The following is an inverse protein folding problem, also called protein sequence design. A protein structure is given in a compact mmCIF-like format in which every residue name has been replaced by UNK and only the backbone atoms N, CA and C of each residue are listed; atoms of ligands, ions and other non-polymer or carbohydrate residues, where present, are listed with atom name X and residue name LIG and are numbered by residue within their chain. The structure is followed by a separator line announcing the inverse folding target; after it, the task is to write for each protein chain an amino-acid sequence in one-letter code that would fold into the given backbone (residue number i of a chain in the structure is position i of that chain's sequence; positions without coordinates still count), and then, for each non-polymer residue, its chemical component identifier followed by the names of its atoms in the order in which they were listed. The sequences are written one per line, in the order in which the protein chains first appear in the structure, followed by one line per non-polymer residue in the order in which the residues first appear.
data_IF_426834003633
#
_entry.id   IF_426834003633
#
_cell.length_a   1.000
_cell.length_b   1.000
_cell.length_c   1.000
_cell.angle_alpha   90.00
_cell.angle_beta   90.00
_cell.angle_gamma   90.00
#
_symmetry.space_group_name_H-M   'P 1'
#
loop_
_entity.id
_entity.type
_entity.pdbx_description
1 polymer ?
#
# COMPACT_ATOMS: atom_id res chain seq x y z
N UNK A 1 -27.58 -26.86 -12.04
CA UNK A 1 -27.57 -25.14 -11.68
C UNK A 1 -27.57 -24.33 -13.43
N UNK A 2 -28.51 -23.67 -13.74
CA UNK A 2 -28.29 -22.86 -15.33
C UNK A 2 -27.20 -21.90 -15.03
N UNK A 3 -26.16 -21.97 -15.85
CA UNK A 3 -25.12 -20.86 -16.02
C UNK A 3 -25.43 -19.39 -16.12
N UNK A 4 -26.78 -19.49 -17.20
CA UNK A 4 -27.55 -18.39 -17.09
C UNK A 4 -28.17 -17.74 -15.79
N UNK A 5 -28.34 -18.33 -14.91
CA UNK A 5 -29.42 -17.97 -13.95
C UNK A 5 -27.85 -17.28 -12.58
N UNK A 6 -26.62 -18.23 -12.84
CA UNK A 6 -25.72 -17.85 -12.28
C UNK A 6 -25.20 -16.60 -12.64
N UNK A 7 -24.93 -16.28 -14.06
CA UNK A 7 -24.75 -15.01 -14.58
C UNK A 7 -25.77 -14.01 -14.44
N UNK A 8 -27.01 -14.23 -14.42
CA UNK A 8 -28.00 -13.14 -13.70
C UNK A 8 -27.56 -13.11 -12.47
N UNK A 9 -27.48 -13.97 -11.91
CA UNK A 9 -27.69 -13.53 -9.71
C UNK A 9 -26.17 -12.70 -10.06
N UNK A 10 -25.16 -13.16 -10.45
CA UNK A 10 -23.65 -12.28 -10.35
C UNK A 10 -24.13 -10.88 -10.88
N UNK A 11 -24.65 -10.93 -11.79
CA UNK A 11 -25.07 -9.65 -12.16
C UNK A 11 -25.94 -8.47 -10.98
N UNK A 12 -26.94 -9.07 -10.40
CA UNK A 12 -27.92 -8.62 -9.87
C UNK A 12 -27.08 -8.41 -8.65
N UNK A 13 -26.40 -9.22 -8.03
CA UNK A 13 -25.31 -8.94 -6.84
C UNK A 13 -24.13 -7.47 -7.24
N UNK A 14 -23.81 -7.37 -8.34
CA UNK A 14 -23.18 -6.69 -8.91
C UNK A 14 -23.45 -5.26 -8.62
N UNK A 15 -24.82 -4.57 -9.20
CA UNK A 15 -25.79 -4.01 -9.18
C UNK A 15 -25.74 -3.79 -7.77
N UNK A 16 -26.28 -4.24 -6.65
CA UNK A 16 -26.19 -4.28 -5.02
C UNK A 16 -24.43 -3.26 -4.41
N UNK A 17 -23.60 -4.16 -5.08
CA UNK A 17 -22.38 -3.60 -4.49
C UNK A 17 -22.19 -2.43 -4.92
N UNK A 18 -22.36 -2.26 -6.17
CA UNK A 18 -21.99 -0.63 -7.26
C UNK A 18 -23.04 0.08 -6.19
N UNK A 19 -23.99 -0.05 -6.06
CA UNK A 19 -25.19 0.93 -5.05
C UNK A 19 -24.09 1.30 -3.94
N UNK A 20 -23.88 0.47 -3.25
CA UNK A 20 -22.79 0.86 -1.59
C UNK A 20 -21.73 1.23 -1.80
N UNK A 21 -20.98 0.86 -3.26
CA UNK A 21 -19.72 1.61 -3.37
C UNK A 21 -20.26 3.23 -3.83
N UNK A 22 -21.11 3.48 -3.92
CA UNK A 22 -21.95 4.65 -4.29
C UNK A 22 -22.14 5.50 -3.54
N UNK A 23 -22.74 5.12 -2.32
CA UNK A 23 -22.42 5.35 -0.72
C UNK A 23 -21.77 5.50 -0.37
N UNK A 24 -20.54 4.93 0.02
CA UNK A 24 -19.36 4.82 0.19
C UNK A 24 -18.58 6.22 -0.30
N UNK A 25 -18.99 6.18 -1.77
CA UNK A 25 -17.90 7.54 -2.13
C UNK A 25 -18.85 8.82 -1.75
N UNK A 26 -19.86 8.76 -2.04
CA UNK A 26 -20.90 9.80 -1.23
C UNK A 26 -20.59 10.43 -0.14
N UNK A 27 -20.17 9.52 1.63
CA UNK A 27 -20.03 10.11 2.78
C UNK A 27 -18.64 9.69 2.73
N UNK A 28 -17.49 9.26 2.42
CA UNK A 28 -16.54 8.77 3.09
C UNK A 28 -15.33 9.26 2.06
N UNK A 29 -15.48 9.68 0.14
CA UNK A 29 -14.67 10.44 0.03
C UNK A 29 -14.11 11.71 -0.23
N UNK A 30 -13.26 12.29 -0.70
CA UNK A 30 -13.19 13.83 -0.90
C UNK A 30 -12.65 13.58 -2.30
N UNK A 31 -12.78 15.43 -3.01
CA UNK A 31 -12.78 15.54 -4.10
C UNK A 31 -11.55 15.89 -4.16
N UNK A 32 -9.94 15.03 -4.65
CA UNK A 32 -9.21 15.50 -4.88
C UNK A 32 -8.55 15.98 -5.74
N UNK A 33 -8.12 17.43 -5.43
CA UNK A 33 -7.30 18.85 -6.25
C UNK A 33 -6.01 18.13 -5.93
N UNK A 34 -5.63 17.35 -6.86
CA UNK A 34 -4.09 17.13 -6.91
C UNK A 34 -3.62 18.03 -8.07
N UNK A 35 -2.84 18.43 -8.15
CA UNK A 35 -2.25 19.11 -9.37
C UNK A 35 -1.94 17.97 -10.24
N UNK A 36 -2.40 18.81 -11.36
CA UNK A 36 -1.84 17.60 -12.80
C UNK A 36 -0.20 17.28 -12.87
N UNK A 37 -0.83 16.39 -12.73
CA UNK A 37 0.33 14.98 -13.31
C UNK A 37 1.73 15.82 -14.16
N UNK A 38 3.09 16.06 -13.10
CA UNK A 38 4.01 15.76 -13.88
C UNK A 38 3.95 14.79 -14.96
N UNK A 39 4.14 14.91 -16.40
CA UNK A 39 4.44 13.76 -17.26
C UNK A 39 5.84 13.23 -16.82
N UNK A 40 5.70 11.62 -15.61
CA UNK A 40 6.98 10.96 -15.70
C UNK A 40 7.04 9.78 -16.50
N UNK A 41 6.25 9.67 -17.72
CA UNK A 41 6.51 8.28 -18.19
C UNK A 41 7.58 8.11 -18.96
N UNK A 42 8.94 8.93 -18.63
CA UNK A 42 10.19 8.87 -18.96
C UNK A 42 10.91 8.28 -18.27
N UNK A 43 10.67 7.79 -16.53
CA UNK A 43 11.08 7.09 -15.29
C UNK A 43 10.08 6.17 -15.60
N UNK A 44 10.82 4.78 -14.19
CA UNK A 44 10.25 4.03 -14.04
C UNK A 44 10.04 4.03 -12.58
N UNK A 45 8.95 3.70 -11.99
CA UNK A 45 8.38 4.05 -10.08
C UNK A 45 8.97 2.69 -9.86
N UNK A 46 10.19 2.75 -9.14
CA UNK A 46 10.78 1.33 -8.05
C UNK A 46 9.68 1.63 -6.48
N UNK A 47 8.59 0.72 -6.21
CA UNK A 47 7.79 0.36 -5.26
C UNK A 47 8.63 -0.18 -4.40
N UNK A 48 9.24 0.18 -2.89
CA UNK A 48 10.38 -0.45 -1.80
C UNK A 48 9.09 -1.40 -1.15
N UNK A 49 8.90 -2.45 -1.41
CA UNK A 49 8.15 -3.25 -0.26
C UNK A 49 8.60 -3.71 1.29
N UNK A 50 8.05 -4.11 1.97
CA UNK A 50 7.94 -4.51 3.81
C UNK A 50 8.39 -5.79 3.88
N UNK A 51 8.40 -7.00 2.51
CA UNK A 51 9.18 -7.84 3.22
C UNK A 51 10.41 -8.26 3.05
N UNK A 52 10.87 -9.16 3.72
CA UNK A 52 12.45 -9.72 4.21
C UNK A 52 12.77 -9.53 2.86
N UNK A 53 12.70 -10.30 1.42
CA UNK A 53 12.97 -10.00 0.08
C UNK A 53 13.87 -9.03 0.24
N UNK A 54 12.69 -7.64 0.71
CA UNK A 54 13.79 -6.14 0.29
C UNK A 54 15.08 -5.80 0.98
N UNK A 55 15.86 -7.08 1.40
CA UNK A 55 17.14 -6.89 2.12
C UNK A 55 18.05 -7.51 0.80
N UNK A 56 17.44 -8.36 -0.31
CA UNK A 56 18.74 -8.11 -1.47
C UNK A 56 18.37 -7.44 -2.46
N UNK A 57 17.48 -6.94 -2.46
CA UNK A 57 17.12 -6.01 -3.17
C UNK A 57 18.14 -5.12 -3.12
N UNK A 58 18.05 -4.08 -1.98
CA UNK A 58 18.57 -3.18 -1.37
C UNK A 58 19.66 -2.79 -2.20
N UNK A 59 20.61 -3.94 -1.90
CA UNK A 59 22.06 -4.40 -2.44
C UNK A 59 22.57 -3.71 -3.84
N UNK A 60 21.45 -4.02 -4.72
CA UNK A 60 21.37 -3.34 -6.10
C UNK A 60 21.30 -1.59 -6.17
N UNK A 61 20.65 -1.18 -5.33
CA UNK A 61 20.33 0.00 -5.31
C UNK A 61 22.15 0.84 -5.03
N UNK A 62 22.34 1.46 -6.07
CA UNK A 62 23.46 2.43 -6.29
C UNK A 62 23.73 4.01 -6.48
N UNK A 63 24.59 4.86 -5.96
CA UNK A 63 24.11 6.08 -6.00
C UNK A 63 23.76 7.08 -6.88
N UNK A 64 23.74 5.85 -8.37
CA UNK A 64 23.59 6.71 -9.67
C UNK A 64 22.42 6.90 -10.72
N UNK A 65 21.08 6.04 -9.88
CA UNK A 65 20.00 5.63 -10.49
C UNK A 65 19.17 6.33 -10.83
N UNK A 66 19.69 7.87 -11.77
CA UNK A 66 19.00 8.72 -11.88
C UNK A 66 17.52 8.68 -12.93
N UNK A 67 17.57 7.16 -13.58
CA UNK A 67 16.61 6.63 -14.71
C UNK A 67 15.75 6.19 -13.34
N UNK A 68 15.55 5.92 -12.12
CA UNK A 68 14.00 5.41 -11.78
C UNK A 68 13.25 6.42 -10.78
N UNK A 69 12.47 6.13 -10.20
CA UNK A 69 12.07 7.46 -9.00
C UNK A 69 11.30 6.08 -7.78
N UNK A 70 11.64 6.54 -6.72
CA UNK A 70 11.79 5.18 -5.51
C UNK A 70 10.51 5.89 -4.47
N UNK A 71 9.87 4.88 -4.24
CA UNK A 71 8.52 5.30 -3.63
C UNK A 71 8.61 4.20 -2.03
N UNK A 72 8.70 5.09 -0.97
CA UNK A 72 9.37 3.76 0.73
C UNK A 72 8.26 4.04 1.18
N UNK A 73 7.83 2.79 2.31
CA UNK A 73 6.56 2.57 2.39
C UNK A 73 7.04 2.52 4.10
N UNK A 74 5.95 2.70 4.90
CA UNK A 74 6.33 2.23 6.48
C UNK A 74 7.06 3.11 7.24
N UNK A 75 8.17 2.15 7.58
CA UNK A 75 9.26 2.45 8.76
C UNK A 75 10.56 2.62 7.38
N UNK A 76 10.55 2.31 6.40
CA UNK A 76 11.76 2.36 5.64
C UNK A 76 12.37 3.54 5.88
N UNK A 77 12.08 4.38 6.42
CA UNK A 77 13.03 6.27 6.83
C UNK A 77 13.76 5.54 7.81
N UNK A 78 13.85 4.71 8.81
CA UNK A 78 14.53 4.34 9.40
C UNK A 78 15.46 3.50 9.59
N UNK A 79 15.36 3.11 8.30
CA UNK A 79 17.01 2.15 7.87
C UNK A 79 17.71 3.02 7.37
N UNK A 80 19.65 2.21 7.04
CA UNK A 80 20.60 3.07 6.34
C UNK A 80 20.47 3.59 5.21
N UNK A 81 19.31 3.05 4.56
CA UNK A 81 19.23 2.95 2.93
C UNK A 81 18.48 4.00 2.45
N UNK A 82 17.77 4.73 3.61
CA UNK A 82 16.85 6.23 3.33
C UNK A 82 17.22 7.32 2.71
N UNK A 83 18.63 7.73 2.92
CA UNK A 83 19.89 8.61 2.55
C UNK A 83 20.61 8.19 1.58
N UNK A 84 20.95 6.87 1.36
CA UNK A 84 21.19 6.59 0.07
C UNK A 84 20.35 6.38 -0.44
N UNK A 85 19.43 5.97 -0.83
CA UNK A 85 18.05 5.87 -2.08
C UNK A 85 17.63 7.12 -2.42
N UNK A 86 17.22 8.09 -1.46
CA UNK A 86 16.43 9.20 -1.50
C UNK A 86 14.90 9.31 -2.19
N UNK A 87 14.42 8.44 -1.52
CA UNK A 87 13.01 8.20 -2.71
C UNK A 87 12.20 9.86 -2.26
N UNK A 88 11.89 9.67 -3.62
CA UNK A 88 10.81 11.22 -4.34
C UNK A 88 9.57 10.77 -3.65
N UNK A 89 8.79 9.56 -3.28
CA UNK A 89 8.03 9.51 -2.46
C UNK A 89 7.78 8.44 -1.70
N UNK A 90 6.95 8.91 -0.38
CA UNK A 90 6.52 8.02 0.46
C UNK A 90 5.33 7.83 0.76
N UNK A 91 4.92 6.73 1.16
CA UNK A 91 3.14 6.46 1.55
C UNK A 91 2.98 5.45 2.85
N UNK A 92 2.34 6.48 3.15
CA UNK A 92 2.16 5.85 4.77
C UNK A 92 0.38 5.54 4.54
N UNK A 93 -0.43 4.03 4.96
CA UNK A 93 -1.44 3.58 5.02
C UNK A 93 -2.47 3.88 6.41
N UNK A 94 -1.40 2.91 7.77
CA UNK A 94 -2.42 2.65 8.66
C UNK A 94 -2.49 3.79 9.79
N UNK A 95 -3.72 4.15 10.22
CA UNK A 95 -4.36 5.13 11.04
C UNK A 95 -3.53 5.31 12.01
N UNK A 96 -2.87 4.53 12.90
CA UNK A 96 -1.77 4.81 13.74
C UNK A 96 -0.89 6.29 13.67
N UNK A 97 -0.15 6.30 12.37
CA UNK A 97 0.63 7.03 11.63
C UNK A 97 0.27 8.41 12.25
N UNK A 98 -1.63 8.49 12.35
CA UNK A 98 -2.14 9.76 11.81
C UNK A 98 -3.12 9.85 13.17
N UNK A 99 -3.01 9.27 14.31
CA UNK A 99 -4.18 9.20 15.40
C UNK A 99 -5.07 10.95 15.58
N UNK A 100 -5.77 10.50 15.59
CA UNK A 100 -7.21 11.86 15.98
C UNK A 100 -7.09 11.72 17.34
N UNK A 101 -7.06 10.69 17.94
CA UNK A 101 -7.41 10.80 19.74
C UNK A 101 -5.78 10.73 20.32
N UNK A 102 -6.10 10.37 21.53
CA UNK A 102 -4.62 10.29 21.80
C UNK A 102 -4.66 8.76 21.90
N UNK A 103 -3.35 7.92 21.77
CA UNK A 103 -2.34 6.61 21.10
C UNK A 103 -3.17 5.62 22.46
N UNK A 104 -3.86 4.86 21.76
CA UNK A 104 -4.34 3.74 22.79
C UNK A 104 -3.42 2.47 21.75
N UNK A 105 -2.70 2.53 21.49
CA UNK A 105 -1.74 1.57 21.09
C UNK A 105 -0.61 0.83 21.88
N UNK A 106 -0.41 -0.44 21.75
CA UNK A 106 0.84 -1.01 22.52
C UNK A 106 1.79 0.14 22.01
N UNK A 107 2.96 -0.23 23.14
CA UNK A 107 4.16 0.84 23.15
C UNK A 107 5.21 0.97 22.08
N UNK A 108 5.50 -0.63 21.43
CA UNK A 108 5.90 -0.75 20.46
C UNK A 108 5.57 -0.12 18.86
N UNK A 109 4.28 -0.22 18.87
CA UNK A 109 3.90 0.50 17.80
C UNK A 109 3.81 2.20 17.47
N UNK A 110 3.69 2.61 19.27
CA UNK A 110 4.17 4.14 19.48
C UNK A 110 5.24 4.56 19.18
N UNK A 111 6.53 3.33 19.61
CA UNK A 111 8.20 3.50 19.74
C UNK A 111 8.22 3.83 17.43
N UNK A 112 7.51 3.07 17.30
CA UNK A 112 7.59 2.30 15.62
C UNK A 112 7.19 3.86 14.95
N UNK A 113 6.17 4.49 15.21
CA UNK A 113 5.89 5.66 14.39
C UNK A 113 6.66 6.51 15.01
N UNK A 114 6.66 7.31 16.30
CA UNK A 114 7.55 7.90 16.37
C UNK A 114 9.44 7.78 15.56
N UNK A 115 9.76 7.11 15.86
CA UNK A 115 10.96 6.73 15.26
C UNK A 115 10.89 6.76 13.41
N UNK A 116 9.87 6.55 12.82
CA UNK A 116 9.84 6.84 11.67
C UNK A 116 9.56 8.29 11.61
N UNK A 117 8.77 9.47 11.91
CA UNK A 117 8.68 10.63 12.13
C UNK A 117 9.82 11.43 12.50
N UNK A 118 10.76 10.79 13.35
CA UNK A 118 12.31 11.20 13.70
C UNK A 118 12.86 11.23 12.80
N UNK A 119 12.97 9.97 12.40
CA UNK A 119 14.06 9.48 10.59
C UNK A 119 13.48 10.63 9.93
N UNK A 120 12.64 10.51 9.30
CA UNK A 120 11.88 11.70 8.49
C UNK A 120 12.07 13.07 8.45
N UNK A 121 12.49 13.23 9.89
CA UNK A 121 12.79 14.87 10.43
C UNK A 121 14.22 15.11 10.40
N UNK A 122 15.11 14.12 10.71
CA UNK A 122 16.53 14.10 10.84
C UNK A 122 17.18 13.73 10.01
N UNK A 123 17.05 13.13 9.12
CA UNK A 123 17.59 12.68 7.67
C UNK A 123 17.05 12.92 6.45
N UNK A 124 15.72 13.35 6.30
CA UNK A 124 15.59 13.89 4.76
C UNK A 124 16.38 15.33 4.36
N UNK A 125 17.06 15.32 3.66
CA UNK A 125 17.17 16.32 3.27
C UNK A 125 16.96 16.84 1.37
N UNK A 126 16.02 16.37 0.50
CA UNK A 126 15.62 16.52 -0.37
C UNK A 126 14.25 16.55 -0.34
N UNK A 127 13.69 17.31 -1.49
CA UNK A 127 12.23 17.54 -1.38
C UNK A 127 11.63 15.45 -1.70
N UNK A 128 10.61 15.72 -0.93
CA UNK A 128 9.88 13.62 -0.93
C UNK A 128 8.19 14.11 -1.21
N UNK A 129 7.49 13.91 -1.52
CA UNK A 129 6.04 13.65 -1.44
C UNK A 129 5.24 12.67 -0.43
N UNK A 130 4.94 13.10 0.74
CA UNK A 130 4.51 11.97 1.56
C UNK A 130 2.99 12.00 1.48
N UNK A 131 2.44 10.72 0.88
CA UNK A 131 1.49 10.42 0.62
C UNK A 131 0.41 9.91 1.79
N UNK A 132 -0.72 10.13 1.94
CA UNK A 132 -1.53 9.65 3.06
C UNK A 132 -2.90 9.71 3.06
N UNK A 133 -3.41 8.98 4.07
CA UNK A 133 -5.03 9.10 3.56
C UNK A 133 -5.66 10.72 4.04
N UNK A 134 -6.65 10.99 3.39
CA UNK A 134 -7.45 12.48 3.77
C UNK A 134 -7.73 12.86 5.36
N UNK A 135 -8.05 11.34 6.02
CA UNK A 135 -7.90 11.50 7.73
C UNK A 135 -6.87 12.22 7.80
N UNK A 136 -5.41 12.16 7.75
CA UNK A 136 -4.18 12.29 8.27
C UNK A 136 -4.85 13.77 8.23
N UNK A 137 -5.34 14.64 7.90
CA UNK A 137 -5.65 16.30 7.76
C UNK A 137 -6.15 16.37 9.41
N UNK A 138 -6.89 15.63 9.76
CA UNK A 138 -7.54 16.51 11.27
C UNK A 138 -6.35 15.81 11.88
N UNK A 139 -5.28 14.58 11.64
CA UNK A 139 -4.57 14.71 13.57
C UNK A 139 -3.42 16.03 13.78
N UNK A 140 -3.63 16.57 14.59
CA UNK A 140 -2.83 17.40 14.96
C UNK A 140 -1.50 17.05 15.40
N UNK A 141 -1.19 15.66 15.71
CA UNK A 141 -0.09 15.14 16.02
C UNK A 141 0.58 15.00 14.18
N UNK A 142 0.41 14.53 13.63
CA UNK A 142 0.40 14.51 12.26
C UNK A 142 1.24 15.77 11.51
N UNK A 143 -0.42 16.78 11.62
CA UNK A 143 0.51 18.07 10.39
C UNK A 143 1.27 18.78 12.08
N UNK A 144 2.10 18.42 12.90
CA UNK A 144 3.06 18.81 13.62
C UNK A 144 4.18 18.23 13.23
N UNK A 145 4.29 17.18 13.18
CA UNK A 145 5.14 15.98 12.71
C UNK A 145 5.64 16.61 10.81
N UNK A 146 4.97 17.28 9.87
CA UNK A 146 4.84 17.98 8.76
C UNK A 146 5.78 19.39 8.77
N UNK A 147 5.48 20.09 9.98
CA UNK A 147 5.90 20.77 10.29
C UNK A 147 7.35 21.26 10.65
N UNK A 148 7.90 20.18 10.80
CA UNK A 148 9.26 20.29 11.02
C UNK A 148 10.44 19.70 10.14
N UNK A 149 10.10 19.43 8.85
CA UNK A 149 10.11 18.79 8.22
C UNK A 149 10.09 19.64 6.68
N UNK A 150 10.66 20.69 6.01
CA UNK A 150 9.92 21.57 5.09
C UNK A 150 10.29 20.65 3.44
N UNK A 151 10.93 20.11 3.63
CA UNK A 151 11.00 18.98 2.62
C UNK A 151 10.31 17.74 2.30
N UNK A 152 8.93 17.64 3.14
CA UNK A 152 8.12 17.02 3.36
C UNK A 152 7.00 17.55 2.73
N UNK A 153 6.81 16.96 1.30
CA UNK A 153 5.35 17.72 0.82
C UNK A 153 3.89 16.84 1.21
N UNK A 154 2.87 17.12 1.99
CA UNK A 154 1.96 16.10 1.95
C UNK A 154 1.22 15.88 0.89
N UNK A 155 0.95 14.72 0.18
CA UNK A 155 -0.71 14.66 -0.99
C UNK A 155 -1.36 13.53 -0.08
N UNK A 156 -2.38 13.89 -0.41
CA UNK A 156 -3.65 13.30 0.24
C UNK A 156 -4.61 12.64 -0.97
N UNK A 157 -4.84 11.16 -0.31
CA UNK A 157 -5.48 10.47 -1.31
C UNK A 157 -6.91 9.44 -0.49
N UNK A 158 -7.79 9.14 -1.16
CA UNK A 158 -8.48 7.97 -0.44
C UNK A 158 -8.63 6.86 -0.81
N UNK A 159 -8.77 6.20 0.74
CA UNK A 159 -8.74 4.92 1.09
C UNK A 159 -10.18 4.13 1.30
N UNK A 160 -11.23 4.63 0.53
CA UNK A 160 -12.37 4.51 -0.10
C UNK A 160 -12.75 3.12 -1.20
N UNK A 161 -13.11 2.15 -0.41
CA UNK A 161 -12.75 0.82 -1.03
C UNK A 161 -14.02 0.92 -2.48
N UNK A 162 -13.40 0.60 -3.68
CA UNK A 162 -14.38 0.33 -4.98
C UNK A 162 -14.34 -0.53 -5.29
N UNK A 163 -15.81 -1.31 -5.23
CA UNK A 163 -15.89 -2.62 -5.96
C UNK A 163 -17.54 -2.37 -6.61
N UNK A 164 -17.32 -3.87 -7.50
CA UNK A 164 -18.77 -3.44 -8.38
C UNK A 164 -18.40 -3.60 -9.94
N UNK A 165 -19.09 -3.32 -10.84
CA UNK A 165 -18.85 -3.02 -12.27
C UNK A 165 -17.32 -2.64 -12.72
N UNK A 166 -16.63 -3.20 -13.44
CA UNK A 166 -15.32 -2.73 -13.94
C UNK A 166 -15.18 -1.32 -14.25
N UNK A 167 -16.20 -0.83 -15.30
CA UNK A 167 -16.46 0.17 -15.69
C UNK A 167 -16.48 1.78 -14.89
N UNK A 168 -17.53 1.53 -13.86
CA UNK A 168 -17.46 2.01 -12.37
C UNK A 168 -16.33 1.73 -11.76
N UNK A 169 -15.74 1.29 -11.25
CA UNK A 169 -14.42 1.20 -10.31
C UNK A 169 -13.50 1.82 -11.47
N UNK A 170 -13.37 2.02 -12.62
CA UNK A 170 -12.60 2.59 -13.74
C UNK A 170 -12.71 4.11 -13.28
N UNK A 171 -13.90 4.80 -14.01
CA UNK A 171 -14.30 5.79 -13.64
C UNK A 171 -13.92 5.96 -12.25
N UNK A 172 -14.15 5.66 -11.04
CA UNK A 172 -13.62 5.95 -9.83
C UNK A 172 -12.23 5.99 -9.34
N UNK A 173 -11.63 5.01 -10.22
CA UNK A 173 -10.03 5.36 -10.39
C UNK A 173 -9.38 6.76 -10.41
N UNK A 174 -9.87 6.65 -12.01
CA UNK A 174 -9.54 8.09 -12.76
C UNK A 174 -10.23 8.79 -12.42
N UNK A 175 -10.87 9.03 -11.52
CA UNK A 175 -11.34 10.47 -10.57
C UNK A 175 -10.52 10.50 -8.89
N UNK A 176 -10.03 9.45 -8.67
CA UNK A 176 -8.99 9.24 -7.42
C UNK A 176 -10.06 9.76 -6.41
N UNK A 177 -11.55 8.62 -6.60
CA UNK A 177 -12.37 8.67 -5.36
C UNK A 177 -12.21 7.61 -4.43
N UNK A 178 -11.35 6.67 -4.94
CA UNK A 178 -11.07 5.57 -4.18
C UNK A 178 -10.26 4.25 -4.66
N UNK A 179 -9.99 3.33 -4.19
CA UNK A 179 -9.11 2.16 -4.81
C UNK A 179 -9.48 0.91 -4.24
N UNK A 180 -9.02 -0.07 -4.83
CA UNK A 180 -9.08 -1.23 -4.70
C UNK A 180 -9.10 -1.75 -2.97
N UNK A 181 -9.56 -2.62 -2.20
CA UNK A 181 -9.56 -2.35 -0.59
C UNK A 181 -8.30 -2.57 -0.22
N UNK A 182 -7.82 -1.08 0.29
CA UNK A 182 -6.42 -1.23 0.87
C UNK A 182 -6.01 -2.28 2.43
N UNK A 183 -5.99 -3.16 1.96
CA UNK A 183 -5.31 -4.18 3.60
C UNK A 183 -4.15 -3.97 3.62
N UNK A 184 -3.39 -3.36 2.87
CA UNK A 184 -1.44 -3.46 2.70
C UNK A 184 -1.41 -2.01 2.13
N UNK A 185 -0.26 -1.54 2.60
CA UNK A 185 0.61 0.00 1.77
C UNK A 185 0.62 -0.07 0.51
N UNK A 186 0.78 -1.39 -0.07
CA UNK A 186 1.18 -1.38 -1.50
C UNK A 186 0.34 -1.63 -2.78
N UNK A 187 -0.67 -1.75 -1.78
CA UNK A 187 -2.01 -1.36 -2.79
C UNK A 187 -2.09 0.32 -3.34
N UNK A 188 -2.53 0.73 -2.48
CA UNK A 188 -2.33 2.39 -2.37
C UNK A 188 -1.27 2.89 -3.35
N UNK A 189 -0.06 2.14 -3.35
CA UNK A 189 1.38 2.76 -3.61
C UNK A 189 1.01 2.81 -5.09
N UNK A 190 0.71 1.50 -5.69
CA UNK A 190 0.53 1.13 -6.98
C UNK A 190 -0.79 1.89 -7.78
N UNK A 191 -1.41 2.11 -7.36
CA UNK A 191 -2.52 3.33 -7.06
C UNK A 191 -1.90 4.75 -7.69
N UNK A 192 -1.03 4.82 -6.58
CA UNK A 192 -0.68 6.50 -7.10
C UNK A 192 0.41 6.13 -7.87
N UNK A 193 1.58 5.76 -8.14
CA UNK A 193 2.23 5.59 -9.15
C UNK A 193 1.51 5.70 -10.44
N UNK A 194 -0.04 4.54 -10.52
CA UNK A 194 -0.29 5.17 -12.24
C UNK A 194 -0.98 6.33 -11.81
N UNK A 195 -1.06 6.91 -10.69
CA UNK A 195 -2.08 8.26 -11.31
C UNK A 195 -1.19 9.43 -11.30
N UNK A 196 0.55 9.17 -10.25
CA UNK A 196 1.55 10.00 -10.97
C UNK A 196 1.93 9.84 -12.27
N UNK A 197 1.71 8.96 -13.07
CA UNK A 197 1.54 9.15 -14.43
C UNK A 197 3.29 8.47 -15.42
N UNK A 198 3.21 7.50 -14.35
CA UNK A 198 4.22 6.25 -15.17
C UNK A 198 3.85 5.44 -15.91
N UNK A 199 4.54 4.97 -17.13
CA UNK A 199 4.56 3.92 -17.74
C UNK A 199 4.81 3.06 -17.67
N UNK A 200 5.99 2.90 -16.42
CA UNK A 200 6.75 1.47 -15.68
C UNK A 200 6.77 1.03 -14.26
N UNK A 201 5.93 0.15 -13.93
CA UNK A 201 6.52 0.77 -12.29
C UNK A 201 6.89 -1.07 -11.59
N UNK A 202 7.88 -1.06 -11.01
CA UNK A 202 8.59 -2.56 -9.87
C UNK A 202 8.06 -2.25 -8.72
N UNK A 203 7.96 -3.85 -8.76
CA UNK A 203 8.18 -3.55 -6.90
C UNK A 203 8.69 -5.14 -6.80
N UNK A 204 9.32 -3.80 -5.66
CA UNK A 204 10.59 -5.37 -4.86
C UNK A 204 10.61 -5.25 -3.25
N UNK A 205 10.77 -6.77 -2.66
CA UNK A 205 10.29 -6.75 -1.24
C UNK A 205 8.41 -7.00 -1.16
N UNK A 206 8.02 -7.40 -2.16
CA UNK A 206 6.29 -7.47 -1.78
C UNK A 206 6.24 -9.24 -1.79
N UNK A 207 6.70 -9.40 -0.55
CA UNK A 207 6.71 -11.37 -0.35
C UNK A 207 5.47 -11.92 -0.75
N UNK A 208 4.91 -11.31 0.42
CA UNK A 208 3.47 -11.70 0.67
C UNK A 208 2.92 -13.19 0.74
N UNK A 209 4.59 -13.48 1.96
CA UNK A 209 4.28 -14.99 2.14
C UNK A 209 3.55 -15.33 3.21
N UNK A 210 2.50 -14.58 3.80
CA UNK A 210 2.14 -14.99 4.81
C UNK A 210 1.32 -16.13 5.27
N UNK A 211 0.75 -16.20 4.09
CA UNK A 211 0.28 -18.05 4.40
C UNK A 211 0.96 -18.63 4.52
N UNK A 212 2.08 -18.97 4.62
CA UNK A 212 3.25 -20.09 5.42
C UNK A 212 3.33 -19.80 6.62
N UNK A 213 2.72 -18.69 7.08
CA UNK A 213 3.01 -18.00 8.84
C UNK A 213 1.57 -18.12 9.62
N UNK A 214 0.88 -18.82 9.28
CA UNK A 214 -0.44 -19.31 9.58
C UNK A 214 -0.04 -20.40 10.87
N UNK A 215 -0.67 -19.79 11.99
CA UNK A 215 -0.33 -21.27 13.04
C UNK A 215 -2.33 -21.59 13.38
N UNK A 216 -2.67 -22.25 13.53
CA UNK A 216 -3.52 -22.66 15.13
C UNK A 216 -3.28 -23.19 16.41
N UNK A 217 -3.54 -22.75 17.37
CA UNK A 217 -3.39 -22.96 18.62
C UNK A 217 -4.17 -24.90 18.94
N UNK A 218 -3.68 -25.43 20.32
CA UNK A 218 -3.99 -26.20 20.74
C UNK A 218 -5.98 -25.92 21.12
N UNK A 219 -6.05 -24.46 21.67
CA UNK A 219 -6.58 -23.89 22.07
C UNK A 219 -7.87 -23.09 20.86
N UNK A 220 -7.67 -23.50 19.62
CA UNK A 220 -8.35 -23.20 18.41
C UNK A 220 -7.93 -21.51 17.99
N UNK A 221 -7.01 -20.90 18.55
CA UNK A 221 -6.22 -19.68 18.35
C UNK A 221 -5.76 -19.55 17.42
N UNK A 222 -6.10 -19.26 15.36
CA UNK A 222 -5.68 -18.77 14.64
C UNK A 222 -4.29 -17.61 15.20
N UNK A 223 -3.59 -17.63 14.99
CA UNK A 223 -1.76 -16.95 15.00
C UNK A 223 -1.32 -16.74 13.68
N UNK A 224 -0.96 -15.52 13.26
CA UNK A 224 -0.35 -14.70 11.38
C UNK A 224 0.93 -14.60 12.32
N UNK A 225 2.03 -14.80 11.62
CA UNK A 225 3.29 -14.66 11.89
C UNK A 225 3.82 -13.16 10.97
N UNK A 226 3.34 -12.28 11.20
CA UNK A 226 3.73 -10.66 9.60
C UNK A 226 5.31 -10.28 10.27
N UNK A 227 6.28 -11.11 9.10
CA UNK A 227 7.46 -10.77 9.29
C UNK A 227 7.86 -9.52 8.60
N UNK A 228 8.70 -8.57 8.53
CA UNK A 228 9.43 -7.24 7.78
C UNK A 228 10.67 -7.35 7.83
N UNK A 229 10.95 -6.50 6.90
CA UNK A 229 12.18 -6.65 6.37
C UNK A 229 13.38 -6.01 7.58
N UNK A 230 12.99 -5.09 8.37
CA UNK A 230 13.63 -4.39 9.38
C UNK A 230 13.16 -5.05 11.27
N UNK A 231 12.58 -5.77 11.20
CA UNK A 231 12.00 -6.55 12.12
C UNK A 231 12.02 -8.16 12.62
N UNK A 232 12.40 -8.91 11.56
CA UNK A 232 12.65 -10.61 10.92
C UNK A 232 12.72 -11.07 12.18
N UNK A 233 14.39 -10.93 12.76
CA UNK A 233 14.78 -11.50 13.78
C UNK A 233 13.60 -11.47 14.78
N UNK A 234 12.62 -10.33 15.33
CA UNK A 234 12.26 -10.35 16.89
C UNK A 234 10.58 -11.07 16.53
N UNK A 235 10.23 -10.58 14.81
CA UNK A 235 8.70 -10.75 14.71
C UNK A 235 8.19 -12.50 15.53
N UNK A 236 7.18 -12.95 16.11
CA UNK A 236 6.20 -13.54 16.66
C UNK A 236 5.11 -14.02 16.15
N UNK A 237 4.54 -15.00 16.15
CA UNK A 237 3.17 -14.75 15.99
C UNK A 237 2.27 -14.74 16.67
N UNK A 238 1.17 -13.46 16.15
CA UNK A 238 0.15 -13.06 16.50
C UNK A 238 -1.02 -12.48 16.50
N UNK A 239 -2.07 -12.36 17.42
CA UNK A 239 -3.34 -12.93 16.97
C UNK A 239 -3.83 -11.67 15.67
N UNK A 240 -4.33 -11.71 15.13
CA UNK A 240 -5.03 -10.85 14.08
C UNK A 240 -6.15 -10.32 14.60
N UNK A 241 -6.32 -8.89 15.07
CA UNK A 241 -7.39 -7.96 15.26
C UNK A 241 -8.52 -7.52 14.44
N UNK A 242 -9.53 -7.31 14.36
CA UNK A 242 -10.31 -7.06 13.74
C UNK A 242 -10.60 -5.75 13.97
N UNK A 243 -11.44 -4.38 13.40
CA UNK A 243 -11.46 -3.04 14.00
C UNK A 243 -11.96 -2.57 15.21
N UNK A 244 -12.62 -3.78 15.75
CA UNK A 244 -13.34 -3.73 16.92
C UNK A 244 -12.09 -4.30 18.35
N UNK A 245 -11.16 -4.37 18.00
CA UNK A 245 -10.26 -5.15 18.79
C UNK A 245 -10.28 -7.01 18.84
N UNK A 246 -11.55 -7.67 18.48
CA UNK A 246 -12.01 -9.03 18.56
C UNK A 246 -10.73 -9.68 17.81
N UNK A 247 -10.40 -10.65 18.19
CA UNK A 247 -9.86 -11.89 17.52
C UNK A 247 -10.79 -12.41 16.23
N UNK A 248 -9.34 -11.89 15.31
CA UNK A 248 -10.03 -12.89 14.05
C UNK A 248 -10.33 -14.62 13.95
N UNK A 249 -10.99 -14.96 13.01
CA UNK A 249 -11.18 -16.75 12.98
C UNK A 249 -9.89 -16.70 12.00
N UNK A 250 -9.83 -17.96 11.41
CA UNK A 250 -8.90 -18.20 10.03
C UNK A 250 -9.61 -18.04 9.08
N UNK A 251 -11.25 -18.68 9.00
CA UNK A 251 -11.34 -17.79 7.71
C UNK A 251 -11.69 -16.33 7.14
N UNK A 252 -11.62 -15.29 8.31
CA UNK A 252 -11.44 -14.12 8.18
C UNK A 252 -10.18 -13.33 7.74
N UNK A 253 -9.29 -14.05 8.47
CA UNK A 253 -7.35 -13.96 8.22
C UNK A 253 -7.82 -13.91 6.17
N UNK A 254 -7.87 -15.67 6.01
CA UNK A 254 -7.96 -15.93 4.67
C UNK A 254 -8.65 -14.84 3.79
N UNK A 255 -9.80 -14.81 4.25
CA UNK A 255 -10.88 -13.67 3.37
C UNK A 255 -9.90 -12.00 2.99
N UNK A 256 -9.04 -11.55 4.10
CA UNK A 256 -8.15 -10.32 3.99
C UNK A 256 -7.58 -10.88 3.08
N UNK A 257 -6.41 -11.89 3.36
CA UNK A 257 -5.24 -12.37 2.38
C UNK A 257 -6.23 -12.35 0.81
N UNK A 258 -7.19 -13.40 0.55
CA UNK A 258 -8.20 -13.01 -0.85
C UNK A 258 -8.60 -11.86 -1.09
N UNK A 259 -8.70 -11.02 -0.24
CA UNK A 259 -9.06 -9.32 -1.17
C UNK A 259 -7.67 -8.57 -1.45
N UNK A 260 -6.72 -8.90 -0.18
CA UNK A 260 -5.53 -8.23 -1.16
C UNK A 260 -5.01 -9.26 -2.36
N UNK A 261 -5.22 -10.65 -2.26
CA UNK A 261 -4.64 -10.62 -3.96
C UNK A 261 -5.32 -10.54 -4.89
N UNK A 262 -7.01 -10.28 -4.92
CA UNK A 262 -7.90 -9.80 -5.68
C UNK A 262 -7.57 -8.37 -6.03
N UNK A 263 -6.92 -7.59 -5.18
CA UNK A 263 -7.22 -6.23 -5.55
C UNK A 263 -5.60 -6.03 -6.28
N UNK A 264 -4.52 -7.02 -6.44
CA UNK A 264 -3.57 -6.76 -7.44
C UNK A 264 -3.77 -7.13 -8.59
N UNK A 265 -4.94 -8.05 -8.59
CA UNK A 265 -5.77 -8.32 -10.25
C UNK A 265 -6.48 -7.13 -10.97
N UNK A 266 -7.26 -6.37 -9.83
CA UNK A 266 -8.22 -5.06 -10.43
C UNK A 266 -7.69 -3.79 -10.49
N UNK A 267 -6.32 -3.77 -9.88
CA UNK A 267 -4.87 -2.87 -9.99
C UNK A 267 -4.38 -3.11 -11.36
N UNK A 268 -3.96 -4.52 -12.07
CA UNK A 268 -3.46 -4.96 -13.48
C UNK A 268 -4.73 -4.34 -14.67
N UNK A 269 -5.84 -4.32 -14.35
CA UNK A 269 -6.99 -4.53 -15.11
C UNK A 269 -7.00 -2.87 -15.07
N UNK A 270 -7.25 -2.15 -14.54
CA UNK A 270 -6.82 -1.03 -14.37
C UNK A 270 -5.30 -0.68 -14.95
N UNK A 271 -4.40 -1.19 -14.62
CA UNK A 271 -3.08 -0.54 -15.44
C UNK A 271 -2.99 -0.59 -16.67
N UNK A 272 -3.18 -1.38 -17.05
CA UNK A 272 -3.43 -2.90 -18.68
C UNK A 272 -4.34 -1.12 -19.27
N UNK A 273 -5.92 -0.74 -18.60
CA UNK A 273 -6.99 0.54 -19.37
C UNK A 273 -5.99 1.72 -19.05
N UNK A 274 -4.48 2.10 -18.92
CA UNK A 274 -4.13 3.22 -18.84
C UNK A 274 -2.54 2.86 -19.18
N UNK A 275 -2.48 1.51 -19.78
CA UNK A 275 -0.90 1.51 -20.67
C UNK A 275 -0.09 1.64 -19.72
N UNK A 276 -0.27 1.19 -18.50
CA UNK A 276 0.66 1.02 -17.48
C UNK A 276 1.37 -0.57 -17.22
N UNK A 277 2.65 -0.49 -17.27
CA UNK A 277 3.17 -2.10 -16.99
C UNK A 277 3.37 -1.81 -15.33
N UNK A 278 3.00 -2.97 -14.43
CA UNK A 278 3.35 -2.97 -13.71
C UNK A 278 4.34 -5.01 -13.59
N UNK A 279 5.60 -4.46 -13.14
CA UNK A 279 6.96 -5.71 -12.69
C UNK A 279 6.68 -6.30 -11.65
N UNK A 280 6.97 -7.57 -11.03
CA UNK A 280 7.37 -8.04 -9.67
C UNK A 280 8.62 -8.59 -10.10
N UNK A 281 9.67 -7.79 -8.79
CA UNK A 281 10.96 -8.13 -8.87
C UNK A 281 11.05 -8.49 -7.69
N UNK A 282 10.36 -8.75 -7.16
CA UNK A 282 10.48 -9.32 -5.79
C UNK A 282 11.14 -10.92 -5.64
N UNK A 283 12.54 -10.80 -4.59
CA UNK A 283 13.36 -12.73 -4.92
C UNK A 283 11.81 -13.87 -4.44
N UNK A 284 11.24 -13.25 -3.25
CA UNK A 284 9.58 -14.06 -2.92
C UNK A 284 8.69 -12.94 -3.33
N UNK A 285 7.85 -13.52 -3.62
CA UNK A 285 6.57 -13.30 -3.86
C UNK A 285 5.16 -14.03 -4.22
N UNK A 286 3.92 -13.78 -3.12
CA UNK A 286 2.78 -14.58 -3.41
C UNK A 286 1.92 -14.03 -4.31
N UNK A 287 2.36 -12.76 -5.19
CA UNK A 287 1.88 -11.29 -6.01
C UNK A 287 1.84 -12.74 -7.22
N UNK A 288 0.51 -13.02 -7.96
CA UNK A 288 1.09 -13.75 -9.59
C UNK A 288 0.33 -12.45 -10.22
N UNK A 289 -0.95 -11.75 -9.71
CA UNK A 289 -1.40 -10.73 -11.04
C UNK A 289 -0.49 -10.08 -12.08
N UNK A 290 0.97 -9.94 -11.37
CA UNK A 290 2.31 -8.61 -12.38
C UNK A 290 3.29 -9.96 -13.32
N UNK A 291 3.82 -9.86 -14.27
CA UNK A 291 4.96 -10.02 -14.83
C UNK A 291 6.36 -10.21 -13.71
N UNK A 292 7.17 -11.37 -13.89
CA UNK A 292 7.88 -10.93 -13.26
C UNK A 292 9.32 -10.95 -13.90
N UNK A 293 10.64 -9.80 -13.41
CA UNK A 293 11.60 -9.79 -14.06
C UNK A 293 12.44 -9.04 -12.88
N UNK A 294 14.06 -9.44 -13.13
CA UNK A 294 14.71 -9.02 -12.61
C UNK A 294 15.08 -7.63 -12.27
N UNK A 295 15.07 -7.21 -11.15
CA UNK A 295 15.33 -5.87 -10.53
C UNK A 295 16.60 -5.03 -11.36
N UNK A 296 17.98 -5.72 -11.26
CA UNK A 296 18.86 -5.52 -12.55
C UNK A 296 18.46 -4.68 -13.53
N UNK A 297 17.53 -5.59 -14.38
CA UNK A 297 17.15 -4.91 -15.54
C UNK A 297 15.90 -3.45 -15.89
N UNK A 298 15.18 -3.25 -14.30
CA UNK A 298 14.63 -2.00 -14.40
C UNK A 298 15.71 -0.82 -13.87
N UNK A 299 16.92 -0.88 -13.35
CA UNK A 299 17.82 0.00 -12.72
C UNK A 299 18.91 -0.05 -14.22
N UNK A 300 18.70 -0.31 -15.03
CA UNK A 300 19.62 -0.44 -16.04
C UNK A 300 19.13 0.67 -17.21
#
# INVERSE_FOLDING_TARGET
MNDLLLKFFNFIQNIGITLTTLGKILFLSKRNRLNRTVNRKEKTLVILGNGPSLNTSLTYFNNEENRVDVLGLNNFATTKYFEKIKPSYYVLLDEKFYPLEKHEYDQYYIDLINSTFEALEAKLTWEMILFVPFKAKKSAYFQNCLKRNKYIKASYYNVTPIEGFPFIKHLFFNNRLGLPRPHNVLIPSLMIGIWEGYSEIAIVGADHSWLGEIHVTKENVALVNQKHFYDEKKSKPQLMKNYAMQQRKLHEILYGFYLSFRSYWDIKKYAESKKVKIYNCSEVSFIDAFERKELIEILK
#
